data_IF_513737456194
#
_entry.id   IF_513737456194
#
_cell.length_a   1.000
_cell.length_b   1.000
_cell.length_c   1.000
_cell.angle_alpha   90.00
_cell.angle_beta   90.00
_cell.angle_gamma   90.00
#
_symmetry.space_group_name_H-M   'P 1'
#
loop_
_entity.id
_entity.type
_entity.pdbx_description
1 polymer ?
#
# COMPACT_ATOMS: atom_id res chain seq x y z
N UNK A 1 -4.17 -13.08 6.42
CA UNK A 1 -4.63 -14.58 6.86
C UNK A 1 -4.99 -15.27 5.60
N UNK A 2 -5.55 -14.55 4.50
CA UNK A 2 -5.94 -15.11 2.94
C UNK A 2 -4.75 -15.11 2.50
N UNK A 3 -4.10 -14.99 2.50
CA UNK A 3 -2.71 -15.94 1.55
C UNK A 3 -2.24 -16.93 2.14
N UNK A 4 -2.04 -16.89 4.08
CA UNK A 4 -1.14 -17.89 4.35
C UNK A 4 -2.26 -19.27 4.16
N UNK A 5 -3.79 -18.49 4.59
CA UNK A 5 -4.75 -19.96 4.63
C UNK A 5 -4.35 -20.70 2.89
N UNK A 6 -3.90 -20.22 1.73
CA UNK A 6 -3.98 -20.39 0.16
C UNK A 6 -2.24 -21.47 0.57
N UNK A 7 -1.23 -20.87 1.25
CA UNK A 7 0.16 -21.19 1.09
C UNK A 7 -0.01 -22.80 1.77
N UNK A 8 -1.18 -22.92 2.78
CA UNK A 8 -1.28 -24.09 3.82
C UNK A 8 -1.56 -24.97 2.88
N UNK A 9 -2.87 -24.37 2.40
CA UNK A 9 -3.65 -25.57 1.80
C UNK A 9 -2.04 -25.67 -0.04
N UNK A 10 -1.18 -24.97 -0.68
CA UNK A 10 -0.84 -25.82 -1.72
C UNK A 10 0.22 -26.63 -1.01
N UNK A 11 0.64 -26.15 0.59
CA UNK A 11 1.58 -27.25 1.69
C UNK A 11 0.97 -28.74 1.45
N UNK A 12 -0.56 -28.71 1.63
CA UNK A 12 -1.20 -29.98 1.57
C UNK A 12 -2.12 -30.22 3.06
N UNK A 13 -2.52 -28.90 3.68
CA UNK A 13 -3.02 -28.94 4.91
C UNK A 13 -4.55 -28.79 4.49
N UNK A 14 -5.59 -29.33 4.87
CA UNK A 14 -6.94 -29.16 5.43
C UNK A 14 -6.92 -27.55 6.12
N UNK A 15 -7.19 -26.74 5.19
CA UNK A 15 -7.69 -25.83 5.78
C UNK A 15 -9.05 -24.98 5.79
N UNK A 16 -9.40 -24.86 7.32
CA UNK A 16 -10.84 -23.43 7.06
C UNK A 16 -10.53 -22.31 7.69
N UNK A 17 -11.35 -21.46 7.43
CA UNK A 17 -11.34 -20.09 8.55
C UNK A 17 -12.50 -19.52 8.75
N UNK A 18 -12.95 -18.93 9.53
CA UNK A 18 -13.58 -17.91 10.54
C UNK A 18 -13.70 -16.40 10.51
N UNK A 19 -14.76 -15.52 10.28
CA UNK A 19 -14.20 -14.02 10.11
C UNK A 19 -15.69 -13.47 10.86
N UNK A 20 -15.71 -12.52 11.32
CA UNK A 20 -16.95 -11.62 11.95
C UNK A 20 -17.54 -11.35 10.36
N UNK A 21 -16.75 -10.23 9.29
CA UNK A 21 -17.17 -10.33 8.36
C UNK A 21 -16.31 -10.23 7.22
N UNK A 22 -16.30 -11.38 6.08
CA UNK A 22 -15.06 -11.39 4.86
C UNK A 22 -15.70 -10.52 3.96
N UNK A 23 -15.20 -9.45 3.18
CA UNK A 23 -15.16 -9.00 2.46
C UNK A 23 -14.20 -9.07 0.60
N UNK A 24 -14.88 -8.76 -0.25
CA UNK A 24 -13.63 -8.88 -1.34
C UNK A 24 -12.50 -7.96 -1.61
N UNK A 25 -11.38 -8.17 -1.58
CA UNK A 25 -11.44 -8.96 -2.96
C UNK A 25 -10.91 -10.69 -1.88
N UNK A 26 -10.84 -10.57 -0.74
CA UNK A 26 -10.36 -11.85 -0.27
C UNK A 26 -10.99 -12.79 0.16
N UNK A 27 -12.49 -12.47 0.27
CA UNK A 27 -13.51 -13.42 0.35
C UNK A 27 -13.51 -14.28 -1.10
N UNK A 28 -13.13 -13.55 -2.14
CA UNK A 28 -13.24 -14.01 -3.44
C UNK A 28 -12.13 -14.93 -3.56
N UNK A 29 -10.89 -14.73 -3.46
CA UNK A 29 -9.97 -15.27 -3.13
C UNK A 29 -10.31 -16.63 -2.43
N UNK A 30 -10.42 -16.81 -1.49
CA UNK A 30 -10.66 -18.05 -0.39
C UNK A 30 -11.31 -19.01 -1.03
N UNK A 31 -12.81 -18.21 -1.35
CA UNK A 31 -13.68 -19.09 -2.55
C UNK A 31 -13.31 -19.44 -3.60
N UNK A 32 -12.60 -19.16 -4.16
CA UNK A 32 -11.49 -19.16 -5.51
C UNK A 32 -10.81 -20.57 -5.08
N UNK A 33 -10.03 -20.50 -3.96
CA UNK A 33 -9.25 -21.92 -3.63
C UNK A 33 -10.35 -22.91 -2.83
N UNK A 34 -11.46 -22.82 -3.04
CA UNK A 34 -12.21 -23.48 -2.36
C UNK A 34 -12.12 -23.93 -0.58
N UNK A 35 -11.50 -22.79 0.31
CA UNK A 35 -11.17 -22.93 1.35
C UNK A 35 -12.78 -22.24 2.00
N UNK A 36 -13.20 -23.50 2.85
CA UNK A 36 -14.49 -23.17 3.98
C UNK A 36 -13.93 -21.33 4.51
N UNK A 37 -15.05 -20.81 4.76
CA UNK A 37 -15.37 -19.48 5.73
C UNK A 37 -16.39 -19.44 6.31
N UNK A 38 -16.65 -19.82 7.41
CA UNK A 38 -17.75 -19.29 8.46
C UNK A 38 -17.78 -18.07 9.34
N UNK A 39 -18.71 -17.76 9.09
CA UNK A 39 -19.11 -16.33 9.55
C UNK A 39 -20.75 -15.94 10.21
N UNK A 40 -21.05 -15.71 11.08
CA UNK A 40 -20.10 -15.12 12.14
C UNK A 40 -19.20 -16.15 12.90
N UNK A 41 -18.13 -15.48 13.72
CA UNK A 41 -17.23 -16.41 14.68
C UNK A 41 -18.76 -17.07 15.77
N UNK A 42 -18.65 -18.46 16.19
CA UNK A 42 -19.01 -19.15 16.83
C UNK A 42 -18.09 -20.78 16.93
N UNK A 43 -18.44 -21.13 18.27
CA UNK A 43 -17.79 -22.26 18.86
C UNK A 43 -17.55 -23.76 18.03
N UNK A 44 -18.55 -23.90 17.16
CA UNK A 44 -19.09 -25.08 16.36
C UNK A 44 -18.57 -24.81 15.08
N UNK A 45 -17.92 -24.10 14.87
CA UNK A 45 -17.39 -23.62 13.49
C UNK A 45 -15.61 -24.02 13.56
N UNK A 46 -15.26 -24.54 15.07
CA UNK A 46 -13.92 -25.44 15.11
C UNK A 46 -14.45 -27.04 15.60
N UNK A 47 -15.83 -27.11 14.65
CA UNK A 47 -15.72 -28.47 14.53
C UNK A 47 -15.85 -29.17 13.23
N UNK A 48 -14.98 -30.02 12.92
CA UNK A 48 -14.50 -31.24 13.50
C UNK A 48 -13.03 -30.35 14.64
N UNK A 49 -12.76 -30.87 15.36
CA UNK A 49 -11.71 -30.35 16.31
C UNK A 49 -10.18 -30.17 15.51
N UNK A 50 -10.06 -28.97 15.04
CA UNK A 50 -8.82 -28.84 14.64
C UNK A 50 -7.66 -29.24 15.38
N UNK A 51 -6.30 -29.65 14.17
CA UNK A 51 -5.17 -30.13 14.95
C UNK A 51 -4.16 -28.63 15.34
N UNK A 52 -4.36 -27.10 14.91
CA UNK A 52 -3.69 -26.34 14.83
C UNK A 52 -5.17 -25.11 14.78
N UNK A 53 -4.79 -24.13 15.44
CA UNK A 53 -5.52 -23.15 15.51
C UNK A 53 -4.86 -21.42 14.99
N UNK A 54 -4.72 -20.84 13.79
CA UNK A 54 -3.52 -19.63 13.80
C UNK A 54 -4.68 -18.45 13.95
N UNK A 55 -4.43 -17.84 15.08
CA UNK A 55 -4.69 -16.87 15.25
C UNK A 55 -4.17 -14.96 14.19
N UNK A 56 -5.50 -14.38 14.03
CA UNK A 56 -5.20 -13.30 13.55
C UNK A 56 -4.70 -12.15 14.84
N UNK A 57 -4.18 -11.24 14.13
CA UNK A 57 -3.82 -10.50 15.07
C UNK A 57 -4.70 -9.54 15.49
N UNK A 58 -5.77 -9.01 14.87
CA UNK A 58 -7.47 -8.83 14.98
C UNK A 58 -7.88 -8.98 16.20
N UNK A 59 -7.66 -10.14 16.32
CA UNK A 59 -8.61 -11.66 17.46
C UNK A 59 -8.19 -10.93 18.98
N UNK A 60 -8.94 -10.67 19.58
CA UNK A 60 -9.12 -10.26 21.11
C UNK A 60 -9.56 -10.96 22.23
N UNK A 61 -9.25 -11.07 23.39
CA UNK A 61 -10.46 -11.68 24.86
C UNK A 61 -11.61 -11.80 24.63
N UNK A 62 -12.29 -12.71 24.59
CA UNK A 62 -14.14 -12.27 24.32
C UNK A 62 -14.35 -12.95 22.87
N UNK A 63 -13.43 -12.89 22.13
CA UNK A 63 -14.13 -13.52 20.64
C UNK A 63 -14.70 -15.04 21.06
N UNK A 64 -15.30 -15.53 20.71
CA UNK A 64 -16.35 -16.92 21.32
C UNK A 64 -15.76 -18.03 20.58
N UNK A 65 -14.84 -18.09 19.66
CA UNK A 65 -13.97 -18.99 19.03
C UNK A 65 -12.66 -19.41 20.11
N UNK A 66 -12.15 -18.10 19.67
CA UNK A 66 -10.84 -17.75 20.82
C UNK A 66 -10.79 -18.32 22.27
N UNK A 67 -12.20 -18.09 22.91
CA UNK A 67 -13.05 -18.61 24.33
C UNK A 67 -12.58 -20.16 24.69
N UNK A 68 -13.29 -20.50 23.17
CA UNK A 68 -13.25 -21.56 23.08
C UNK A 68 -11.69 -22.82 23.11
N UNK A 69 -10.92 -22.40 22.18
CA UNK A 69 -9.55 -22.11 21.81
C UNK A 69 -8.93 -22.71 22.88
N UNK A 70 -8.86 -21.62 23.72
CA UNK A 70 -8.33 -21.69 25.41
C UNK A 70 -8.99 -22.84 26.50
N UNK A 71 -10.26 -22.73 26.35
CA UNK A 71 -10.72 -23.96 27.07
C UNK A 71 -11.02 -24.84 26.90
N UNK A 72 -10.39 -25.10 25.76
CA UNK A 72 -10.14 -27.27 24.74
C UNK A 72 -9.21 -27.30 24.99
N UNK A 73 -8.16 -26.04 25.75
CA UNK A 73 -6.91 -26.67 25.08
C UNK A 73 -6.35 -26.99 23.42
N UNK A 74 -7.11 -26.40 22.47
CA UNK A 74 -6.52 -26.56 21.34
C UNK A 74 -5.24 -25.92 21.29
N UNK A 75 -4.23 -26.78 20.73
CA UNK A 75 -3.14 -26.04 20.26
C UNK A 75 -2.99 -24.47 19.01
N UNK A 76 -2.41 -24.08 19.33
CA UNK A 76 -2.68 -22.84 18.75
C UNK A 76 -1.45 -21.83 18.64
N UNK A 77 -1.09 -20.90 17.59
CA UNK A 77 -0.46 -20.52 17.38
C UNK A 77 -0.61 -18.89 16.32
N UNK A 78 0.23 -17.91 15.99
CA UNK A 78 -0.06 -16.57 15.48
C UNK A 78 0.57 -16.97 14.01
N UNK A 79 0.21 -16.13 13.36
CA UNK A 79 0.62 -16.41 11.83
C UNK A 79 1.86 -15.85 11.64
N UNK A 80 2.66 -15.01 11.91
CA UNK A 80 4.47 -15.30 11.62
C UNK A 80 4.73 -16.41 12.06
N UNK A 81 4.82 -17.29 13.63
CA UNK A 81 4.91 -18.59 13.46
C UNK A 81 4.85 -19.49 12.54
N UNK A 82 3.66 -19.71 12.51
CA UNK A 82 3.26 -20.91 11.60
C UNK A 82 4.10 -20.36 10.44
N UNK A 83 4.16 -18.98 10.21
CA UNK A 83 4.75 -18.99 8.81
C UNK A 83 6.07 -19.08 8.76
N UNK A 84 6.86 -18.81 9.64
CA UNK A 84 8.49 -19.41 10.25
C UNK A 84 8.33 -20.95 9.55
N UNK A 85 7.42 -21.36 10.56
CA UNK A 85 7.51 -23.30 10.84
C UNK A 85 7.70 -23.85 9.19
N UNK A 86 6.33 -23.08 8.84
CA UNK A 86 6.23 -24.14 7.68
C UNK A 86 7.06 -23.82 6.39
N UNK A 87 7.40 -22.52 5.97
CA UNK A 87 7.74 -21.80 4.74
C UNK A 87 8.83 -21.10 5.10
N UNK A 88 9.64 -20.35 6.17
CA UNK A 88 10.62 -19.85 6.33
C UNK A 88 11.99 -20.63 6.56
N UNK A 89 11.84 -21.54 7.32
CA UNK A 89 12.45 -22.37 7.73
C UNK A 89 13.41 -23.08 6.39
N UNK A 90 14.82 -23.09 6.44
CA UNK A 90 15.25 -23.20 5.52
C UNK A 90 15.51 -22.62 4.24
N UNK A 91 15.41 -21.75 4.25
CA UNK A 91 14.92 -20.27 3.17
C UNK A 91 16.19 -19.76 3.45
N UNK A 92 16.58 -18.53 2.59
CA UNK A 92 17.59 -17.68 2.60
C UNK A 92 16.29 -16.22 2.33
N UNK A 93 15.69 -15.83 3.49
CA UNK A 93 14.99 -15.20 4.04
C UNK A 93 15.07 -13.47 4.01
N UNK A 94 14.80 -12.67 2.76
CA UNK A 94 14.30 -11.23 2.62
C UNK A 94 13.48 -10.81 2.76
N UNK A 95 13.83 -9.67 3.79
CA UNK A 95 12.68 -9.31 4.46
C UNK A 95 12.72 -7.72 3.93
N UNK A 96 11.97 -6.76 3.53
CA UNK A 96 11.50 -5.88 3.09
C UNK A 96 10.82 -4.81 4.17
N UNK A 97 11.01 -4.67 4.63
CA UNK A 97 10.63 -3.49 6.36
C UNK A 97 10.82 -1.62 5.99
N UNK A 98 9.91 -1.87 6.77
CA UNK A 98 10.02 0.12 7.47
C UNK A 98 8.50 0.52 7.00
N UNK A 99 8.54 1.91 7.35
CA UNK A 99 7.05 2.38 7.53
C UNK A 99 6.48 2.43 5.68
N UNK A 100 7.33 2.72 5.00
CA UNK A 100 6.60 2.96 3.68
C UNK A 100 7.36 2.59 2.44
N UNK A 101 6.35 2.16 1.65
CA UNK A 101 7.41 1.41 -0.06
C UNK A 101 7.29 -0.49 0.15
N UNK A 102 7.55 -0.62 1.54
CA UNK A 102 7.13 -2.20 1.72
C UNK A 102 6.76 -3.28 0.48
N UNK A 103 5.66 -3.37 0.22
CA UNK A 103 4.63 -3.20 -0.37
C UNK A 103 5.70 -3.58 -1.94
N UNK A 104 5.71 -2.57 -2.18
CA UNK A 104 5.90 -2.17 -3.64
C UNK A 104 7.13 -2.42 -3.78
N UNK A 105 8.56 -2.24 -2.65
CA UNK A 105 10.03 -3.16 -3.12
C UNK A 105 9.35 -4.44 -2.90
N UNK A 106 8.91 -5.07 -2.09
CA UNK A 106 8.61 -6.78 -2.17
C UNK A 106 8.39 -7.36 -3.24
N UNK A 107 7.25 -6.51 -3.93
CA UNK A 107 6.53 -6.99 -5.67
C UNK A 107 8.12 -7.03 -6.28
N UNK A 108 8.72 -5.98 -6.70
CA UNK A 108 10.03 -5.47 -7.32
C UNK A 108 10.35 -6.45 -7.16
N UNK A 109 11.41 -6.35 -6.19
CA UNK A 109 12.48 -7.77 -5.41
C UNK A 109 11.65 -9.53 -6.00
N UNK A 110 10.73 -9.59 -5.82
CA UNK A 110 10.41 -10.87 -6.03
C UNK A 110 10.25 -11.00 -8.07
N UNK A 111 9.85 -9.92 -8.31
CA UNK A 111 9.64 -9.79 -9.70
C UNK A 111 11.30 -9.82 -10.60
N UNK A 112 12.11 -9.54 -9.89
CA UNK A 112 13.40 -9.37 -10.20
C UNK A 112 13.81 -11.01 -10.16
N UNK A 113 13.98 -11.58 -9.08
CA UNK A 113 14.26 -12.81 -8.49
C UNK A 113 13.63 -14.08 -9.55
N UNK A 114 12.42 -13.68 -9.84
CA UNK A 114 10.99 -14.19 -11.18
C UNK A 114 11.91 -14.75 -12.07
N UNK A 115 12.17 -13.28 -13.17
CA UNK A 115 12.49 -13.09 -14.34
C UNK A 115 13.86 -13.39 -14.54
N UNK A 116 14.78 -13.46 -13.33
CA UNK A 116 15.78 -14.28 -13.71
C UNK A 116 15.93 -15.91 -13.04
N UNK A 117 14.99 -16.71 -13.22
CA UNK A 117 14.91 -17.59 -12.95
C UNK A 117 15.20 -18.31 -11.53
N UNK A 118 15.16 -17.52 -10.61
CA UNK A 118 15.54 -18.13 -9.62
C UNK A 118 14.15 -18.89 -8.33
N UNK A 119 13.24 -18.79 -9.64
CA UNK A 119 11.82 -19.11 -8.63
C UNK A 119 11.75 -18.81 -6.91
N UNK A 120 11.73 -17.39 -6.70
CA UNK A 120 11.26 -17.23 -5.42
C UNK A 120 10.16 -18.03 -4.83
N UNK A 121 9.59 -17.78 -3.45
CA UNK A 121 8.61 -17.94 -2.72
C UNK A 121 8.36 -16.55 -2.44
N UNK A 122 7.52 -16.03 -2.02
CA UNK A 122 6.91 -14.64 -1.91
C UNK A 122 5.58 -14.68 -1.18
N UNK A 123 5.75 -13.66 -0.33
CA UNK A 123 4.61 -13.58 0.87
C UNK A 123 4.69 -11.17 0.56
N UNK A 124 3.51 -10.81 -0.18
CA UNK A 124 3.09 -9.44 -0.29
C UNK A 124 1.74 -9.13 0.19
N UNK A 125 1.95 -7.98 0.63
CA UNK A 125 0.67 -7.32 1.64
C UNK A 125 -0.01 -6.79 0.41
N UNK A 126 -0.07 -7.20 -0.87
CA UNK A 126 -1.17 -6.72 -1.91
C UNK A 126 -1.04 -7.57 -2.87
N UNK A 127 -1.91 -7.54 -3.88
CA UNK A 127 -1.89 -8.38 -5.24
C UNK A 127 -0.90 -7.57 -5.98
N UNK A 128 0.00 -8.42 -6.72
CA UNK A 128 1.38 -8.10 -7.50
C UNK A 128 1.16 -8.37 -8.63
N UNK A 129 0.40 -7.19 -9.55
CA UNK A 129 0.54 -7.01 -11.09
C UNK A 129 0.62 -8.37 -11.45
N UNK A 130 2.38 -8.50 -11.97
CA UNK A 130 2.78 -9.22 -12.35
C UNK A 130 2.68 -10.76 -12.28
N UNK A 131 2.01 -10.91 -10.81
CA UNK A 131 1.97 -12.40 -10.62
C UNK A 131 -0.01 -12.82 -10.46
N UNK A 132 -0.46 -11.60 -10.54
CA UNK A 132 -1.53 -11.89 -10.13
C UNK A 132 -2.44 -12.41 -8.82
N UNK A 133 -1.44 -12.73 -7.96
CA UNK A 133 -1.45 -13.01 -6.70
C UNK A 133 -0.31 -12.17 -5.63
N UNK A 134 -0.82 -12.30 -4.27
CA UNK A 134 -0.25 -11.93 -3.11
C UNK A 134 0.77 -12.80 -2.68
N UNK A 135 1.14 -13.98 -3.05
CA UNK A 135 1.93 -15.15 -2.69
C UNK A 135 2.38 -16.09 -3.66
N UNK A 136 3.38 -16.93 -3.93
CA UNK A 136 3.68 -17.66 -4.55
C UNK A 136 5.02 -18.66 -3.84
N UNK A 137 4.79 -20.19 -3.80
CA UNK A 137 5.25 -20.84 -3.55
C UNK A 137 6.66 -21.18 -4.86
N UNK A 138 7.11 -20.96 -4.39
CA UNK A 138 8.54 -21.13 -5.60
C UNK A 138 9.32 -22.35 -4.88
N UNK A 139 10.28 -23.14 -6.29
CA UNK A 139 11.69 -23.91 -5.26
C UNK A 139 12.65 -23.80 -5.05
N UNK A 140 12.92 -22.41 -5.54
CA UNK A 140 14.36 -21.42 -5.31
C UNK A 140 14.55 -21.27 -3.51
N UNK A 141 15.82 -20.91 -3.52
CA UNK A 141 16.24 -21.06 -1.98
C UNK A 141 15.68 -19.87 -1.17
N UNK A 142 15.30 -18.59 -1.97
CA UNK A 142 14.75 -17.23 -1.40
C UNK A 142 13.44 -17.16 -1.47
N UNK A 143 13.08 -17.13 0.07
CA UNK A 143 11.35 -16.26 0.46
C UNK A 143 11.55 -15.10 0.64
N UNK A 144 10.81 -14.25 -0.22
CA UNK A 144 11.04 -12.73 0.14
C UNK A 144 9.72 -12.30 0.33
N UNK A 145 10.02 -11.30 1.42
CA UNK A 145 8.58 -11.16 2.30
C UNK A 145 8.61 -9.68 2.83
N UNK A 146 7.16 -9.31 2.50
CA UNK A 146 7.38 -7.83 3.50
C UNK A 146 7.23 -8.24 4.95
N UNK A 147 8.12 -7.30 5.30
CA UNK A 147 8.47 -6.82 7.16
C UNK A 147 7.44 -6.40 7.27
N UNK A 148 6.08 -6.59 8.29
CA UNK A 148 5.35 -5.79 8.93
C UNK A 148 5.80 -5.61 10.32
N UNK A 149 5.64 -4.12 11.04
CA UNK A 149 5.85 -3.82 12.24
C UNK A 149 4.49 -3.93 13.30
N UNK A 150 3.52 -4.32 12.69
CA UNK A 150 2.13 -4.18 13.48
C UNK A 150 2.57 -5.26 14.20
N UNK A 151 1.71 -5.51 15.86
CA UNK A 151 1.76 -6.57 16.35
C UNK A 151 0.93 -8.03 15.68
N UNK A 152 1.48 -9.47 16.46
CA UNK A 152 1.94 -10.11 16.08
C UNK A 152 0.42 -10.65 16.90
N UNK A 153 -0.04 -11.41 17.79
CA UNK A 153 -1.06 -11.58 18.43
C UNK A 153 -1.83 -11.23 19.48
N UNK A 154 -2.54 -11.60 20.01
CA UNK A 154 -3.82 -10.80 20.91
C UNK A 154 -2.38 -11.33 22.37
N UNK A 155 -1.66 -12.75 22.34
CA UNK A 155 -0.82 -13.25 22.98
C UNK A 155 0.46 -12.57 22.67
N UNK A 156 1.15 -12.27 22.04
CA UNK A 156 2.17 -11.91 21.02
C UNK A 156 2.06 -10.08 20.64
N UNK A 157 2.52 -9.22 21.75
CA UNK A 157 2.57 -7.80 21.31
C UNK A 157 3.86 -7.32 19.98
N UNK A 158 4.89 -8.58 20.10
CA UNK A 158 5.93 -7.71 19.34
C UNK A 158 5.40 -7.53 17.90
N UNK A 159 6.25 -6.83 17.17
CA UNK A 159 6.40 -6.64 15.43
C UNK A 159 6.52 -8.08 14.65
N UNK A 160 5.60 -8.04 13.64
CA UNK A 160 5.46 -9.64 12.87
C UNK A 160 6.76 -10.07 12.33
N UNK A 161 8.01 -9.31 12.02
CA UNK A 161 8.79 -9.09 11.64
C UNK A 161 9.98 -9.96 12.43
N UNK A 162 9.75 -9.98 13.63
CA UNK A 162 10.41 -9.90 14.48
C UNK A 162 10.73 -12.12 14.59
N UNK A 163 9.49 -12.86 13.76
CA UNK A 163 9.31 -14.35 13.56
C UNK A 163 9.99 -14.35 12.71
N UNK A 164 10.18 -13.62 11.76
CA UNK A 164 10.93 -13.61 10.21
C UNK A 164 11.97 -14.60 10.36
N UNK A 165 13.20 -13.99 10.74
CA UNK A 165 14.51 -14.27 11.00
C UNK A 165 15.57 -13.84 10.06
N UNK A 166 15.61 -12.92 9.37
CA UNK A 166 15.99 -12.45 8.40
C UNK A 166 17.37 -12.82 7.98
N UNK A 167 17.83 -13.30 6.90
CA UNK A 167 19.53 -13.42 6.59
C UNK A 167 19.59 -12.05 5.80
N UNK A 168 18.62 -11.29 5.04
CA UNK A 168 19.01 -9.51 4.60
C UNK A 168 17.53 -9.09 4.89
N UNK A 169 17.59 -7.97 5.07
CA UNK A 169 16.79 -6.78 5.24
C UNK A 169 17.44 -5.40 3.76
N UNK A 170 16.21 -5.17 3.73
CA UNK A 170 15.88 -3.73 2.92
C UNK A 170 14.60 -3.51 4.17
N UNK A 171 15.20 -1.71 4.19
CA UNK A 171 14.84 -0.83 5.24
C UNK A 171 14.73 0.97 4.18
N UNK A 172 13.05 0.64 4.27
CA UNK A 172 12.98 1.82 3.40
C UNK A 172 12.57 2.79 4.23
N UNK A 173 12.32 3.08 5.46
CA UNK A 173 11.64 4.21 5.95
C UNK A 173 11.56 3.45 7.34
N UNK A 174 11.86 4.98 8.42
CA UNK A 174 11.47 4.58 9.58
C UNK A 174 10.56 5.80 10.53
N UNK A 175 8.96 6.07 10.44
CA UNK A 175 8.47 7.20 10.84
C UNK A 175 7.40 6.56 11.83
N UNK A 176 7.00 7.61 12.80
CA UNK A 176 5.66 7.21 13.33
C UNK A 176 4.53 7.11 12.72
N UNK A 177 4.63 5.80 12.49
CA UNK A 177 2.72 5.03 12.35
C UNK A 177 2.16 4.03 13.65
N UNK A 178 1.18 3.41 13.03
CA UNK A 178 0.82 2.88 14.19
C UNK A 178 0.14 3.01 16.00
N UNK A 179 -0.20 4.68 15.98
CA UNK A 179 -0.10 4.97 17.05
C UNK A 179 -1.29 4.54 17.90
N UNK A 180 -1.81 3.26 17.39
CA UNK A 180 -2.45 2.31 18.81
C UNK A 180 -2.03 1.40 19.13
N UNK A 181 -0.53 0.86 18.62
CA UNK A 181 0.37 0.15 19.37
C UNK A 181 1.27 0.65 19.38
N UNK A 182 2.14 1.75 19.35
CA UNK A 182 3.23 2.78 19.26
C UNK A 182 2.75 3.62 19.91
N UNK A 183 3.63 3.97 21.25
CA UNK A 183 3.32 5.23 22.12
C UNK A 183 3.94 6.54 21.43
N UNK A 184 4.93 6.01 20.51
CA UNK A 184 5.95 7.58 20.14
C UNK A 184 6.98 6.82 18.91
N UNK A 185 8.13 7.86 18.39
CA UNK A 185 8.50 7.32 17.09
C UNK A 185 9.91 6.28 17.74
N UNK A 186 10.55 6.81 19.26
CA UNK A 186 11.46 6.24 20.37
C UNK A 186 11.30 4.17 20.24
N UNK A 187 9.72 3.90 20.15
CA UNK A 187 9.10 2.46 20.73
C UNK A 187 8.93 2.21 19.28
N UNK A 188 8.96 2.75 17.65
CA UNK A 188 9.14 2.40 16.48
C UNK A 188 10.75 2.05 16.28
N UNK A 189 11.61 2.90 16.61
CA UNK A 189 12.60 2.50 16.40
C UNK A 189 13.28 1.56 17.30
N UNK A 190 12.75 1.50 17.70
CA UNK A 190 13.23 0.21 18.84
C UNK A 190 12.81 -1.41 18.54
N UNK A 191 11.11 -1.39 17.54
CA UNK A 191 10.97 -2.30 17.23
C UNK A 191 12.19 -2.77 15.75
N UNK A 192 12.30 -1.77 15.10
CA UNK A 192 13.45 -1.72 14.02
C UNK A 192 14.80 -2.10 14.04
N UNK A 193 15.16 -1.30 15.29
CA UNK A 193 16.32 -2.05 16.26
C UNK A 193 16.28 -3.46 16.34
N UNK A 194 15.64 -4.05 16.76
CA UNK A 194 15.40 -5.87 16.98
C UNK A 194 15.94 -6.52 15.60
N UNK A 195 14.91 -5.79 14.98
CA UNK A 195 14.57 -6.35 13.30
C UNK A 195 16.32 -6.16 12.98
N UNK A 196 17.34 -5.27 12.91
CA UNK A 196 18.52 -4.79 12.62
C UNK A 196 19.12 -6.26 13.62
N UNK A 197 19.02 -6.72 14.77
CA UNK A 197 20.19 -7.28 15.79
C UNK A 197 19.53 -8.94 15.07
N UNK A 198 18.75 -9.01 14.23
CA UNK A 198 18.45 -10.67 13.91
C UNK A 198 19.11 -10.64 12.41
N UNK A 199 19.43 -9.70 11.72
CA UNK A 199 20.43 -10.28 10.44
C UNK A 199 21.75 -10.51 11.44
N UNK A 200 21.98 -11.65 10.63
CA UNK A 200 23.27 -12.66 11.16
C UNK A 200 24.27 -11.51 9.96
N UNK A 201 25.85 -11.72 10.80
CA UNK A 201 27.27 -11.36 10.19
C UNK A 201 27.32 -11.71 8.71
N UNK A 202 27.06 -12.74 7.92
CA UNK A 202 26.93 -13.03 6.77
C UNK A 202 25.60 -12.24 6.04
N UNK A 203 24.43 -11.84 6.75
CA UNK A 203 23.91 -11.04 5.63
C UNK A 203 24.31 -9.77 5.66
N UNK A 204 22.94 -8.61 5.19
CA UNK A 204 23.16 -7.47 4.85
C UNK A 204 22.45 -6.80 4.91
N UNK A 205 22.07 -5.18 5.02
CA UNK A 205 21.40 -4.26 5.06
C UNK A 205 21.20 -3.58 4.31
N UNK A 206 20.32 -3.44 3.20
CA UNK A 206 20.07 -2.31 2.07
C UNK A 206 19.52 -0.74 2.81
N UNK A 207 20.07 -0.55 3.60
CA UNK A 207 18.91 0.76 4.23
C UNK A 207 18.97 2.32 3.25
N UNK A 208 17.39 3.11 3.18
CA UNK A 208 17.77 4.75 2.92
C UNK A 208 18.79 5.28 2.79
N UNK A 209 19.31 6.65 2.66
CA UNK A 209 20.27 7.42 3.00
C UNK A 209 19.62 8.62 3.50
N UNK A 210 18.70 8.89 3.72
CA UNK A 210 17.78 9.83 4.69
C UNK A 210 17.41 9.30 5.72
N UNK A 211 17.28 10.31 6.81
CA UNK A 211 16.32 9.99 8.05
C UNK A 211 17.51 9.41 9.59
N UNK A 212 16.76 10.29 10.42
CA UNK A 212 18.10 9.71 11.53
C UNK A 212 17.50 8.89 12.39
N UNK A 213 15.96 8.44 11.86
CA UNK A 213 15.72 7.17 12.52
C UNK A 213 16.42 5.88 11.92
N UNK A 214 16.29 6.17 10.48
CA UNK A 214 17.47 4.94 9.87
C UNK A 214 18.48 4.94 10.68
N UNK A 215 19.33 6.02 10.57
CA UNK A 215 20.55 5.88 10.86
C UNK A 215 20.74 5.48 12.60
N UNK A 216 20.00 5.73 13.42
CA UNK A 216 19.76 5.17 15.11
C UNK A 216 19.31 3.52 14.99
N UNK A 217 18.61 2.75 13.91
CA UNK A 217 18.48 2.24 13.44
C UNK A 217 19.52 1.31 13.31
N UNK A 218 20.35 0.96 12.63
CA UNK A 218 21.14 1.03 11.71
C UNK A 218 22.59 0.88 12.45
N UNK A 219 22.93 1.56 13.38
CA UNK A 219 23.97 2.09 14.17
C UNK A 219 24.98 1.44 14.95
N UNK A 220 24.03 0.08 15.35
CA UNK A 220 24.73 -1.20 15.53
C UNK A 220 24.04 -2.08 15.64
N UNK A 221 24.35 -2.06 13.54
CA UNK A 221 24.31 -3.59 13.07
C UNK A 221 25.81 -4.65 13.18
N UNK A 222 25.61 -5.53 12.41
CA UNK A 222 26.63 -6.68 13.28
C UNK A 222 26.89 -7.23 11.71
N UNK A 223 26.48 -7.13 10.72
CA UNK A 223 26.53 -7.17 9.36
C UNK A 223 26.78 -5.93 8.38
N UNK A 224 26.92 -6.23 7.18
CA UNK A 224 27.14 -4.94 6.71
C UNK A 224 26.11 -3.95 6.13
N UNK A 225 26.22 -3.03 6.29
CA UNK A 225 25.16 -1.96 5.74
C UNK A 225 25.67 -1.20 4.53
N UNK A 226 24.42 -1.35 3.31
CA UNK A 226 24.86 -0.36 2.34
C UNK A 226 23.51 0.32 2.29
N UNK A 227 23.81 1.90 1.53
CA UNK A 227 22.53 3.02 1.85
C UNK A 227 22.20 2.92 0.56
N UNK A 228 21.07 3.31 0.13
CA UNK A 228 20.94 3.90 -1.33
C UNK A 228 19.82 4.91 -1.23
N UNK A 229 20.32 5.95 -2.13
CA UNK A 229 19.21 7.16 -2.39
C UNK A 229 19.80 7.87 -3.31
N UNK A 230 19.59 9.12 -2.48
CA UNK A 230 20.78 10.42 -3.71
C UNK A 230 21.68 11.22 -2.88
N UNK A 231 22.16 10.60 -1.72
CA UNK A 231 23.44 11.50 -1.31
C UNK A 231 24.41 10.37 -1.95
N UNK A 232 25.15 11.56 -2.27
CA UNK A 232 26.42 11.35 -3.02
C UNK A 232 27.50 10.64 -2.06
N UNK A 233 27.32 9.93 -0.75
CA UNK A 233 28.33 9.39 0.19
C UNK A 233 27.39 8.10 0.20
N UNK A 234 26.36 7.85 -0.20
CA UNK A 234 25.04 6.67 -0.56
C UNK A 234 26.23 5.33 -1.01
N UNK A 235 26.09 4.11 -0.59
CA UNK A 235 26.65 3.10 -1.62
C UNK A 235 25.93 2.86 -2.84
N UNK A 236 24.64 3.40 -2.52
CA UNK A 236 23.83 3.14 -4.36
C UNK A 236 23.24 4.31 -4.90
N UNK A 237 23.38 5.13 -5.57
CA UNK A 237 23.56 6.61 -5.43
C UNK A 237 22.18 6.88 -6.72
N UNK A 238 21.49 7.28 -6.77
CA UNK A 238 20.88 7.62 -7.50
C UNK A 238 20.70 8.98 -8.48
N UNK A 239 21.33 9.02 -9.48
CA UNK A 239 21.64 10.53 -10.69
C UNK A 239 20.63 10.25 -12.06
N UNK A 240 20.48 11.76 -12.39
CA UNK A 240 20.00 11.59 -13.51
C UNK A 240 18.35 11.45 -13.85
N UNK A 241 17.85 11.87 -12.42
CA UNK A 241 16.16 11.53 -12.23
C UNK A 241 15.33 12.31 -13.53
N UNK A 242 14.67 11.37 -14.05
CA UNK A 242 13.71 11.83 -15.51
C UNK A 242 12.16 11.26 -14.92
N UNK A 243 11.42 12.14 -14.32
CA UNK A 243 10.42 11.47 -14.62
C UNK A 243 9.19 12.44 -15.56
N UNK A 244 8.90 11.86 -16.51
CA UNK A 244 8.14 11.84 -17.70
C UNK A 244 6.66 10.95 -17.80
N UNK A 245 5.44 11.60 -18.40
CA UNK A 245 4.43 10.97 -18.24
C UNK A 245 4.23 9.31 -19.15
N UNK A 246 4.16 8.21 -18.06
CA UNK A 246 4.52 6.62 -18.52
C UNK A 246 5.64 6.20 -18.62
N UNK A 247 6.62 7.27 -17.96
CA UNK A 247 8.24 7.23 -18.58
C UNK A 247 8.85 7.66 -16.90
N UNK A 248 9.63 6.54 -16.28
CA UNK A 248 10.25 7.34 -15.56
C UNK A 248 12.21 6.76 -15.36
N UNK A 249 13.05 7.22 -15.73
CA UNK A 249 14.04 6.95 -15.96
C UNK A 249 15.36 7.45 -15.09
N UNK A 250 16.10 6.35 -14.69
CA UNK A 250 17.60 6.89 -13.69
C UNK A 250 18.43 6.28 -14.15
N UNK A 251 19.79 6.98 -13.63
CA UNK A 251 21.23 6.21 -13.42
C UNK A 251 21.34 6.03 -12.30
N UNK A 252 22.34 4.81 -11.81
CA UNK A 252 22.91 4.44 -10.30
C UNK A 252 24.27 4.54 -10.25
N UNK A 253 24.70 5.26 -9.36
CA UNK A 253 26.16 4.94 -8.88
C UNK A 253 26.61 3.73 -7.99
N UNK A 254 27.47 2.86 -7.93
CA UNK A 254 27.88 1.91 -7.41
C UNK A 254 28.84 2.20 -6.62
N UNK A 255 28.66 3.18 -5.24
CA UNK A 255 30.27 3.30 -4.82
C UNK A 255 30.97 4.68 -5.63
N UNK A 256 30.26 5.51 -6.50
CA UNK A 256 30.65 6.97 -6.77
C UNK A 256 30.92 6.06 -8.25
N UNK A 257 31.05 4.86 -8.66
CA UNK A 257 30.85 4.35 -10.27
C UNK A 257 30.02 4.21 -10.95
N UNK A 258 29.40 4.88 -12.61
CA UNK A 258 28.49 4.17 -13.16
C UNK A 258 28.34 2.60 -13.07
N UNK A 259 26.73 2.74 -12.15
CA UNK A 259 26.53 0.76 -12.54
C UNK A 259 25.96 0.61 -13.59
N UNK A 260 25.10 1.42 -13.43
CA UNK A 260 23.63 1.38 -14.69
C UNK A 260 22.48 2.35 -15.01
N UNK A 261 22.14 2.24 -16.07
CA UNK A 261 20.77 3.30 -15.89
C UNK A 261 19.70 2.19 -16.29
N UNK A 262 18.68 2.64 -15.59
CA UNK A 262 17.16 1.91 -15.63
C UNK A 262 15.66 3.21 -15.89
N UNK A 263 14.94 2.10 -16.59
CA UNK A 263 13.79 2.69 -17.05
C UNK A 263 12.46 1.68 -16.59
N UNK A 264 11.44 2.30 -16.36
CA UNK A 264 10.03 1.58 -15.81
C UNK A 264 8.84 2.62 -16.55
N UNK A 265 7.26 2.11 -16.08
CA UNK A 265 6.27 2.97 -16.56
C UNK A 265 5.85 3.54 -15.29
N UNK A 266 6.53 3.32 -13.66
CA UNK A 266 5.64 4.26 -12.92
C UNK A 266 6.01 5.50 -12.43
N UNK A 267 5.51 5.85 -12.16
CA UNK A 267 5.42 7.78 -11.99
C UNK A 267 6.04 7.64 -10.06
N UNK A 268 6.54 8.68 -9.71
CA UNK A 268 7.07 8.78 -8.69
C UNK A 268 8.33 8.71 -8.01
N UNK A 269 9.49 9.44 -7.46
CA UNK A 269 11.13 9.81 -7.31
C UNK A 269 10.81 8.67 -5.89
N UNK A 270 9.78 8.71 -5.44
CA UNK A 270 9.99 7.26 -4.22
C UNK A 270 9.89 5.53 -4.83
N UNK A 271 9.24 5.72 -5.59
CA UNK A 271 9.31 4.28 -6.53
C UNK A 271 10.55 4.24 -7.32
N UNK A 272 11.36 5.11 -7.27
CA UNK A 272 12.85 5.04 -8.13
C UNK A 272 13.67 4.36 -6.65
N UNK A 273 13.42 5.00 -5.31
CA UNK A 273 13.97 4.85 -4.37
C UNK A 273 13.55 3.37 -4.14
N UNK A 274 12.33 2.66 -4.63
CA UNK A 274 12.06 1.25 -4.00
C UNK A 274 12.66 0.66 -5.03
N UNK A 275 12.93 1.00 -6.14
CA UNK A 275 13.54 0.10 -7.18
C UNK A 275 14.54 0.10 -7.08
N UNK A 276 15.44 0.77 -7.10
CA UNK A 276 17.44 1.15 -6.15
C UNK A 276 17.53 0.31 -5.01
N UNK A 277 16.55 0.48 -3.83
CA UNK A 277 16.75 -0.92 -3.03
C UNK A 277 16.72 -2.47 -3.49
N UNK A 278 15.73 -2.62 -3.96
CA UNK A 278 14.75 -4.02 -4.78
C UNK A 278 16.36 -4.38 -5.47
N UNK A 279 16.90 -3.59 -6.38
CA UNK A 279 18.10 -3.64 -7.69
C UNK A 279 19.14 -4.09 -7.03
N UNK A 280 19.13 -2.92 -5.64
CA UNK A 280 20.69 -3.31 -4.23
C UNK A 280 20.74 -4.77 -4.02
N UNK A 281 19.89 -5.27 -3.81
CA UNK A 281 19.67 -6.48 -3.37
C UNK A 281 19.55 -7.57 -3.60
N UNK A 282 19.33 -7.44 -4.95
CA UNK A 282 19.06 -8.32 -5.99
C UNK A 282 20.56 -8.82 -6.48
N UNK A 283 21.04 -7.24 -6.61
CA UNK A 283 22.60 -7.41 -6.72
C UNK A 283 23.82 -8.03 -6.48
N UNK A 284 23.19 -7.68 -5.12
CA UNK A 284 23.89 -8.65 -3.70
C UNK A 284 23.54 -10.09 -3.64
N UNK A 285 22.63 -10.72 -4.33
CA UNK A 285 22.00 -12.18 -4.53
C UNK A 285 22.58 -12.59 -5.67
N UNK A 286 23.45 -12.06 -6.55
CA UNK A 286 24.12 -12.31 -7.62
C UNK A 286 23.18 -12.25 -9.44
N UNK A 287 22.59 -11.50 -9.28
CA UNK A 287 21.49 -11.00 -10.07
C UNK A 287 21.77 -9.92 -10.94
N UNK A 288 22.31 -10.05 -12.58
CA UNK A 288 23.13 -8.98 -12.75
C UNK A 288 22.27 -8.07 -13.19
N UNK A 289 23.07 -6.65 -13.57
CA UNK A 289 22.42 -5.93 -13.94
C UNK A 289 21.55 -5.85 -15.03
N UNK A 290 21.96 -6.41 -15.94
CA UNK A 290 21.07 -6.76 -17.35
C UNK A 290 19.76 -6.98 -16.95
N UNK A 291 19.95 -8.27 -16.14
CA UNK A 291 18.46 -8.65 -15.29
C UNK A 291 17.73 -8.15 -14.98
N UNK A 292 17.97 -7.39 -14.14
CA UNK A 292 17.54 -6.67 -13.35
C UNK A 292 16.87 -5.01 -14.03
N UNK A 293 17.32 -4.77 -14.86
CA UNK A 293 16.96 -3.73 -16.03
C UNK A 293 15.84 -4.25 -16.73
N UNK A 294 15.87 -5.58 -17.31
CA UNK A 294 14.89 -6.15 -17.79
C UNK A 294 13.93 -6.43 -17.33
N UNK A 295 14.07 -6.79 -15.51
CA UNK A 295 12.79 -7.23 -14.97
C UNK A 295 11.94 -5.83 -14.64
N UNK A 296 12.76 -4.52 -14.62
CA UNK A 296 11.76 -3.69 -14.16
C UNK A 296 11.20 -2.25 -14.97
N UNK A 297 11.85 -2.96 -16.69
CA UNK A 297 10.92 -2.47 -17.55
C UNK A 297 9.84 -3.41 -17.83
N UNK A 298 9.41 -4.63 -17.25
CA UNK A 298 8.24 -5.08 -17.35
C UNK A 298 7.78 -5.36 -16.24
N UNK A 299 8.26 -4.55 -14.92
CA UNK A 299 7.16 -4.53 -13.46
C UNK A 299 5.96 -3.63 -13.49
N UNK A 300 4.95 -4.03 -12.94
CA UNK A 300 3.80 -3.52 -13.32
C UNK A 300 2.82 -3.04 -11.88
N UNK A 301 3.50 -3.28 -10.68
CA UNK A 301 2.92 -2.27 -9.69
C UNK A 301 2.10 -3.69 -8.95
N UNK A 302 1.61 -2.54 -7.78
CA UNK A 302 0.77 -3.60 -7.25
C UNK A 302 -0.03 -2.89 -7.18
N UNK A 303 -1.55 -3.87 -7.15
CA UNK A 303 -3.19 -3.37 -7.35
C UNK A 303 -3.19 -2.02 -6.29
N UNK A 304 -3.91 -0.89 -6.32
CA UNK A 304 -4.00 0.25 -5.40
C UNK A 304 -2.88 0.72 -4.72
N UNK A 305 -1.93 0.98 -5.89
CA UNK A 305 -0.69 1.67 -5.72
C UNK A 305 -0.58 2.39 -7.14
N UNK A 306 -1.20 3.81 -6.89
CA UNK A 306 -1.30 4.62 -8.00
C UNK A 306 -1.96 4.00 -9.51
N UNK A 307 -2.91 3.22 -9.32
CA UNK A 307 -3.62 2.33 -10.28
C UNK A 307 -4.77 3.05 -10.66
N UNK A 308 -4.78 3.23 -12.13
CA UNK A 308 -5.99 3.60 -12.85
C UNK A 308 -6.86 2.92 -12.74
N UNK A 309 -7.82 3.24 -11.84
CA UNK A 309 -9.03 2.42 -12.12
C UNK A 309 -9.99 2.92 -12.40
N UNK A 310 -10.17 3.98 -13.40
CA UNK A 310 -11.16 3.95 -14.86
C UNK A 310 -10.63 5.69 -15.50
N UNK A 311 -11.13 5.58 -16.55
CA UNK A 311 -11.14 6.88 -17.56
C UNK A 311 -12.53 7.18 -18.12
N UNK A 312 -13.37 8.05 -17.36
CA UNK A 312 -14.66 8.17 -18.08
C UNK A 312 -14.66 9.87 -18.26
N UNK A 313 -14.73 10.55 -19.62
CA UNK A 313 -15.34 11.53 -20.09
C UNK A 313 -13.89 12.35 -20.05
N UNK A 314 -12.92 12.18 -20.06
CA UNK A 314 -11.81 12.57 -20.13
C UNK A 314 -10.97 12.65 -18.42
N UNK A 315 -11.48 12.35 -17.69
CA UNK A 315 -11.26 12.38 -16.08
C UNK A 315 -10.39 10.75 -15.72
N UNK A 316 -9.19 10.70 -15.40
CA UNK A 316 -8.46 10.02 -15.02
C UNK A 316 -8.88 9.62 -13.32
N UNK A 317 -9.21 8.48 -12.93
CA UNK A 317 -9.59 8.05 -11.78
C UNK A 317 -8.11 7.29 -10.81
N UNK A 318 -7.48 7.55 -10.17
CA UNK A 318 -6.92 6.98 -9.52
C UNK A 318 -7.05 6.19 -8.11
N UNK A 319 -7.08 4.83 -7.61
CA UNK A 319 -6.88 4.36 -6.17
C UNK A 319 -5.94 4.25 -5.97
N UNK A 320 -4.92 5.02 -4.84
CA UNK A 320 -3.78 4.96 -3.83
C UNK A 320 -4.04 4.64 -2.38
N UNK A 321 -3.44 3.56 -1.69
CA UNK A 321 -3.57 3.33 -0.46
C UNK A 321 -3.48 3.92 0.53
N UNK A 322 -2.30 4.93 -0.03
CA UNK A 322 -1.57 5.82 0.56
C UNK A 322 -2.70 6.58 1.96
N UNK A 323 -2.24 5.89 3.16
CA UNK A 323 -2.83 6.74 4.37
C UNK A 323 -1.57 7.09 5.69
N UNK A 324 -0.36 7.89 5.05
CA UNK A 324 -0.04 8.77 5.86
C UNK A 324 0.93 10.10 5.22
N UNK A 325 0.36 10.97 6.08
CA UNK A 325 0.88 12.46 5.61
C UNK A 325 2.09 11.93 4.49
N UNK A 326 3.24 11.52 4.90
CA UNK A 326 4.33 11.55 3.49
C UNK A 326 4.21 10.35 2.44
N UNK A 327 3.33 9.28 2.64
CA UNK A 327 2.97 8.67 1.77
C UNK A 327 1.78 9.38 0.41
N UNK A 328 1.06 10.20 1.28
CA UNK A 328 0.04 11.07 0.69
C UNK A 328 0.96 12.23 -0.27
N UNK A 329 1.56 12.74 0.48
CA UNK A 329 2.62 13.89 -0.61
C UNK A 329 3.46 13.19 -1.64
N UNK A 330 3.76 12.02 -1.21
CA UNK A 330 4.49 11.41 -2.47
C UNK A 330 3.60 11.13 -3.82
N UNK A 331 2.59 9.98 -3.19
CA UNK A 331 1.50 10.23 -3.88
C UNK A 331 0.64 11.41 -5.08
N UNK A 332 0.72 12.39 -4.50
CA UNK A 332 0.13 13.62 -5.04
C UNK A 332 1.24 14.06 -5.99
N UNK A 333 2.57 14.29 -5.58
CA UNK A 333 4.00 14.98 -6.27
C UNK A 333 3.67 13.79 -7.23
N UNK A 334 3.71 12.40 -7.03
CA UNK A 334 3.95 11.61 -8.40
C UNK A 334 3.21 12.05 -9.36
N UNK A 335 1.73 11.95 -8.94
CA UNK A 335 0.44 12.70 -10.31
C UNK A 335 0.43 13.77 -10.66
N UNK A 336 1.41 14.98 -9.84
CA UNK A 336 1.74 16.12 -10.88
C UNK A 336 2.88 16.01 -11.79
N UNK A 337 3.76 15.38 -11.72
CA UNK A 337 4.92 15.13 -12.33
C UNK A 337 4.18 13.77 -13.75
N UNK A 338 3.38 12.72 -13.57
CA UNK A 338 3.07 12.22 -14.55
C UNK A 338 1.59 12.30 -14.84
N UNK A 339 0.64 13.37 -14.72
CA UNK A 339 0.00 14.16 -15.24
C UNK A 339 -0.10 15.89 -15.43
N UNK A 340 1.04 16.58 -15.97
CA UNK A 340 1.47 17.94 -15.97
C UNK A 340 0.12 18.62 -16.51
N UNK A 341 -0.05 19.86 -15.56
CA UNK A 341 -1.09 20.90 -16.28
C UNK A 341 -2.33 20.65 -15.72
N UNK A 342 -2.36 19.14 -15.19
CA UNK A 342 -3.96 18.84 -15.35
C UNK A 342 -4.94 19.49 -13.47
N UNK A 343 -5.71 19.54 -13.20
CA UNK A 343 -6.01 20.00 -12.00
C UNK A 343 -6.42 18.66 -11.35
N UNK A 344 -5.55 18.66 -9.85
CA UNK A 344 -5.67 17.39 -9.76
C UNK A 344 -6.49 17.55 -8.09
N UNK A 345 -7.49 16.75 -7.69
CA UNK A 345 -8.17 16.77 -6.83
C UNK A 345 -7.58 15.36 -5.61
N UNK A 346 -7.93 15.19 -4.84
CA UNK A 346 -7.90 14.54 -3.73
C UNK A 346 -9.67 14.21 -3.11
N UNK A 347 -9.36 12.93 -3.08
CA UNK A 347 -10.74 12.24 -1.89
C UNK A 347 -10.10 11.43 -1.04
N UNK A 348 -9.79 11.64 -0.03
CA UNK A 348 -9.22 11.16 1.42
C UNK A 348 -10.44 10.27 2.58
N UNK A 349 -10.44 9.19 2.55
CA UNK A 349 -10.71 8.54 3.67
C UNK A 349 -10.31 8.32 4.71
N UNK A 350 -9.54 8.90 6.12
CA UNK A 350 -8.97 8.78 7.21
C UNK A 350 -9.48 7.43 7.66
N UNK A 351 -8.59 5.94 7.46
CA UNK A 351 -9.40 4.85 8.30
C UNK A 351 -7.95 4.09 9.22
N UNK A 352 -7.06 4.65 8.82
CA UNK A 352 -5.49 4.24 9.60
C UNK A 352 -5.84 4.34 11.03
N UNK A 353 -5.24 3.86 12.05
CA UNK A 353 -5.30 3.77 13.42
C UNK A 353 -4.25 5.11 13.66
N UNK A 354 -3.74 6.05 13.05
CA UNK A 354 -2.87 7.00 13.05
C UNK A 354 -3.31 8.14 12.31
N UNK A 355 -4.33 7.91 11.23
CA UNK A 355 -4.65 9.20 10.63
C UNK A 355 -5.84 9.58 11.36
N UNK A 356 -6.65 8.76 11.83
CA UNK A 356 -8.00 8.97 12.27
C UNK A 356 -7.84 9.78 13.53
N UNK A 357 -6.45 9.94 14.31
CA UNK A 357 -6.19 10.41 15.40
C UNK A 357 -5.71 11.97 15.01
N UNK A 358 -5.13 12.97 15.95
CA UNK A 358 -4.90 14.19 15.68
C UNK A 358 -3.01 14.39 16.06
N UNK A 359 -2.45 13.33 16.09
CA UNK A 359 -1.01 13.80 16.20
C UNK A 359 -0.42 13.43 14.55
N UNK A 360 -0.95 13.51 13.54
CA UNK A 360 -0.49 14.11 12.63
C UNK A 360 -1.21 14.98 11.49
N UNK A 361 -2.04 15.82 12.40
CA UNK A 361 -3.50 16.45 11.64
C UNK A 361 -2.61 17.57 10.88
N UNK A 362 -1.48 18.16 11.43
CA UNK A 362 -0.82 19.34 10.91
C UNK A 362 -0.19 19.13 9.60
N UNK A 363 1.08 17.72 9.36
CA UNK A 363 1.45 17.41 8.40
C UNK A 363 0.53 16.82 7.39
N UNK A 364 -0.96 16.35 7.95
CA UNK A 364 -2.23 15.73 6.66
C UNK A 364 -2.27 16.95 6.13
N UNK A 365 -2.26 17.65 6.67
CA UNK A 365 -2.98 19.30 5.62
C UNK A 365 -2.03 20.05 5.05
N UNK A 366 -0.74 19.82 5.34
CA UNK A 366 -0.15 20.46 4.54
C UNK A 366 0.18 19.33 3.35
N UNK A 367 0.11 18.01 3.38
CA UNK A 367 0.44 17.23 2.52
C UNK A 367 -0.64 17.08 1.50
N UNK A 368 -2.02 16.91 1.80
CA UNK A 368 -3.16 17.34 1.10
C UNK A 368 -3.38 18.55 0.40
N UNK A 369 -2.45 19.51 0.78
CA UNK A 369 -2.79 20.68 0.31
C UNK A 369 -2.16 21.12 -1.23
N UNK A 370 -0.95 20.00 -1.62
CA UNK A 370 -0.57 19.32 -2.90
C UNK A 370 -1.41 19.57 -3.96
N UNK A 371 -2.70 19.21 -3.59
CA UNK A 371 -3.58 19.02 -4.33
C UNK A 371 -4.74 20.28 -4.90
N UNK A 372 -5.28 20.37 -6.09
CA UNK A 372 -5.94 21.81 -6.18
C UNK A 372 -7.26 21.70 -5.85
N UNK A 373 -7.89 21.24 -5.36
CA UNK A 373 -9.31 20.27 -5.16
C UNK A 373 -8.90 19.09 -3.61
N UNK A 374 -9.18 19.56 -2.32
CA UNK A 374 -9.57 18.35 -1.40
C UNK A 374 -10.22 18.10 -0.74
N UNK A 375 -10.97 17.21 -0.99
CA UNK A 375 -12.02 16.19 -0.49
C UNK A 375 -12.10 15.63 1.05
N UNK A 376 -12.33 15.40 1.86
CA UNK A 376 -12.12 14.28 3.24
C UNK A 376 -13.45 14.18 3.69
N UNK A 377 -13.78 12.78 3.76
CA UNK A 377 -14.73 12.36 4.14
C UNK A 377 -14.38 12.32 5.83
N UNK A 378 -16.23 11.30 6.75
CA UNK A 378 -15.37 11.83 8.06
C UNK A 378 -14.53 10.57 8.23
N UNK A 379 -13.59 10.48 9.37
CA UNK A 379 -12.83 10.14 9.84
C UNK A 379 -13.71 8.26 10.29
N UNK A 380 -13.31 6.93 9.24
CA UNK A 380 -13.94 5.62 9.99
C UNK A 380 -13.74 5.59 11.30
N UNK A 381 -15.14 5.22 11.75
CA UNK A 381 -15.03 4.86 13.11
C UNK A 381 -14.61 5.55 14.32
N UNK A 382 -14.89 7.06 13.80
CA UNK A 382 -13.84 8.06 15.09
C UNK A 382 -14.64 7.54 16.03
N UNK A 383 -15.71 7.26 17.03
CA UNK A 383 -16.55 6.82 17.74
C UNK A 383 -15.69 6.13 18.60
N UNK A 384 -14.84 5.26 18.34
CA UNK A 384 -13.93 4.05 19.53
C UNK A 384 -12.64 5.04 19.78
N UNK A 385 -12.00 6.40 19.26
CA UNK A 385 -11.35 7.19 20.20
C UNK A 385 -11.55 8.13 20.52
N UNK A 386 -10.96 8.13 21.85
CA UNK A 386 -11.15 9.09 22.78
C UNK A 386 -11.43 10.39 22.17
N UNK A 387 -12.50 11.50 22.29
CA UNK A 387 -12.65 12.73 21.56
C UNK A 387 -11.16 13.75 21.46
N UNK A 388 -10.23 14.01 22.60
CA UNK A 388 -9.22 14.64 22.67
C UNK A 388 -8.38 13.96 21.47
N UNK A 389 -8.34 12.84 21.00
CA UNK A 389 -7.31 12.25 20.36
C UNK A 389 -8.14 12.36 18.70
N UNK A 390 -9.20 13.01 18.60
CA UNK A 390 -9.87 12.70 17.36
C UNK A 390 -9.05 13.43 16.55
N UNK A 391 -8.85 13.31 15.10
CA UNK A 391 -8.80 14.33 13.91
C UNK A 391 -9.74 15.20 13.86
N UNK A 392 -9.85 16.36 14.15
CA UNK A 392 -10.17 17.45 14.11
C UNK A 392 -10.22 17.92 12.12
N UNK A 393 -10.96 17.45 11.37
CA UNK A 393 -11.35 17.40 10.30
C UNK A 393 -11.15 19.51 9.61
N UNK A 394 -12.18 20.07 11.17
CA UNK A 394 -12.41 21.48 10.62
C UNK A 394 -10.86 22.05 10.68
N UNK A 395 -10.11 22.43 11.52
CA UNK A 395 -8.82 22.64 11.75
C UNK A 395 -7.74 21.64 10.49
N UNK A 396 -8.32 20.70 9.91
CA UNK A 396 -7.16 20.34 8.42
C UNK A 396 -7.89 21.31 7.47
N UNK A 397 -9.45 21.61 7.59
CA UNK A 397 -9.68 22.35 6.26
C UNK A 397 -9.22 23.49 6.48
N UNK A 398 -9.18 23.95 7.46
CA UNK A 398 -8.78 25.50 8.09
C UNK A 398 -7.44 25.82 7.49
N UNK A 399 -6.01 24.68 7.84
CA UNK A 399 -5.20 25.02 7.34
C UNK A 399 -4.73 24.48 5.82
N UNK A 400 -5.53 23.68 5.34
CA UNK A 400 -5.45 23.73 3.59
C UNK A 400 -5.86 24.80 3.14
N UNK A 401 -6.87 25.17 3.20
CA UNK A 401 -7.70 27.04 3.24
C UNK A 401 -6.05 28.15 2.59
N UNK A 402 -5.60 27.93 4.31
CA UNK A 402 -4.32 28.82 4.32
C UNK A 402 -3.24 28.65 3.45
N UNK A 403 -2.81 27.74 2.66
CA UNK A 403 -2.38 27.65 1.58
C UNK A 403 -2.70 27.15 0.36
N UNK A 404 -4.61 28.47 0.35
CA UNK A 404 -4.99 28.14 -0.93
C UNK A 404 -5.86 27.87 -1.51
N UNK A 405 -5.76 26.54 -1.03
CA UNK A 405 -6.54 25.24 -1.94
C UNK A 405 -7.79 25.22 -1.31
N UNK A 406 -8.47 24.64 -2.57
CA UNK A 406 -9.74 24.53 -1.94
C UNK A 406 -10.35 22.91 -1.07
N UNK A 407 -11.01 23.22 0.45
CA UNK A 407 -11.01 21.85 1.26
C UNK A 407 -12.44 22.01 1.31
N UNK A 408 -12.97 20.68 1.27
CA UNK A 408 -14.54 20.26 2.02
C UNK A 408 -14.55 18.86 2.68
N UNK A 409 -14.85 18.75 3.90
CA UNK A 409 -15.86 18.28 4.91
C UNK A 409 -16.82 17.28 3.99
N UNK A 410 -17.24 16.34 3.28
CA UNK A 410 -18.06 15.70 3.02
C UNK A 410 -18.21 14.04 4.13
N UNK A 411 -19.43 14.25 4.75
CA UNK A 411 -19.45 13.43 5.64
C UNK A 411 -19.45 11.51 5.02
N UNK A 412 -20.44 11.69 3.95
CA UNK A 412 -20.54 9.95 3.27
C UNK A 412 -20.63 10.28 1.93
N UNK A 413 -19.85 9.02 1.23
CA UNK A 413 -19.55 8.55 -0.37
C UNK A 413 -20.37 9.38 -0.68
N UNK A 414 -21.88 8.71 -0.68
CA UNK A 414 -22.89 9.65 -1.79
C UNK A 414 -22.79 11.27 -1.90
N UNK A 415 -22.84 11.39 -0.56
CA UNK A 415 -22.64 13.31 -1.15
C UNK A 415 -21.42 13.28 -1.41
N UNK A 416 -20.42 12.72 -1.49
CA UNK A 416 -18.79 13.13 -2.00
C UNK A 416 -19.37 13.26 -3.46
N UNK A 417 -19.77 11.93 -4.28
CA UNK A 417 -20.09 12.06 -5.32
C UNK A 417 -21.02 12.82 -5.76
N UNK A 418 -22.04 13.05 -5.19
CA UNK A 418 -22.95 14.10 -5.36
C UNK A 418 -22.70 15.49 -5.79
N UNK A 419 -21.29 15.80 -4.86
CA UNK A 419 -20.90 16.92 -4.39
C UNK A 419 -19.59 17.06 -5.85
N UNK A 420 -18.93 16.24 -6.29
CA UNK A 420 -17.97 16.08 -7.00
C UNK A 420 -18.12 16.02 -8.69
N UNK A 421 -18.70 15.26 -8.61
CA UNK A 421 -18.89 14.66 -10.49
C UNK A 421 -19.85 15.77 -11.27
N UNK A 422 -20.72 16.51 -10.52
CA UNK A 422 -20.30 17.84 -11.92
C UNK A 422 -19.58 18.88 -11.54
N UNK A 423 -18.55 19.20 -10.85
CA UNK A 423 -17.81 20.35 -10.98
C UNK A 423 -16.51 19.76 -11.42
N UNK A 424 -15.99 18.32 -11.68
CA UNK A 424 -15.46 17.76 -12.83
C UNK A 424 -15.08 17.87 -14.16
N UNK A 425 -14.20 17.98 -15.01
CA UNK A 425 -13.95 18.00 -15.85
C UNK A 425 -13.07 17.60 -17.06
N UNK A 426 -13.00 16.99 -18.32
CA UNK A 426 -12.24 16.47 -18.53
C UNK A 426 -10.90 17.08 -18.88
N UNK A 427 -9.45 16.05 -18.65
CA UNK A 427 -8.37 16.40 -18.23
C UNK A 427 -7.88 16.64 -16.27
N UNK A 428 -9.34 16.49 -15.68
CA UNK A 428 -8.86 16.12 -14.39
C UNK A 428 -8.14 15.11 -13.84
N UNK A 429 -7.76 14.84 -12.52
CA UNK A 429 -6.89 13.80 -12.27
C UNK A 429 -7.63 13.85 -10.46
N UNK A 430 -8.17 12.46 -10.50
CA UNK A 430 -8.69 12.29 -9.17
C UNK A 430 -8.08 11.21 -8.31
N UNK A 431 -7.78 11.41 -7.36
CA UNK A 431 -7.13 10.78 -6.40
C UNK A 431 -7.73 10.06 -4.88
N UNK A 432 -8.14 9.13 -5.16
CA UNK A 432 -8.96 8.43 -4.04
C UNK A 432 -7.92 7.58 -2.92
N UNK A 433 -7.95 7.72 -1.88
CA UNK A 433 -6.85 7.81 -0.74
C UNK A 433 -7.82 7.07 0.31
N UNK A 434 -7.09 5.80 0.13
CA UNK A 434 -7.74 5.03 1.15
C UNK A 434 -6.93 3.80 1.91
N UNK A 435 -7.05 3.05 2.46
CA UNK A 435 -6.59 1.99 2.91
C UNK A 435 -7.58 0.28 3.33
N UNK A 436 -8.97 1.27 2.79
CA UNK A 436 -10.52 0.27 2.94
C UNK A 436 -11.22 0.47 2.03
N UNK A 437 -12.22 -0.13 1.65
CA UNK A 437 -13.10 -0.36 0.27
C UNK A 437 -13.78 0.80 0.39
N UNK A 438 -13.64 2.43 1.22
CA UNK A 438 -14.31 3.38 1.26
C UNK A 438 -15.62 3.67 0.19
N UNK A 439 -16.37 2.68 0.98
CA UNK A 439 -18.54 2.85 0.42
C UNK A 439 -18.39 2.44 -0.83
N UNK A 440 -17.54 1.80 -1.44
CA UNK A 440 -17.75 1.57 -2.92
C UNK A 440 -18.15 2.79 -3.90
N UNK A 441 -16.98 4.02 -3.56
CA UNK A 441 -16.40 5.18 -4.15
C UNK A 441 -15.88 4.65 -5.68
N UNK A 442 -14.84 3.88 -5.67
CA UNK A 442 -14.27 3.14 -6.82
C UNK A 442 -15.30 3.07 -7.96
N UNK A 443 -16.44 2.13 -7.97
CA UNK A 443 -17.93 2.04 -8.47
C UNK A 443 -18.57 3.34 -8.78
N UNK A 444 -19.07 4.03 -8.03
CA UNK A 444 -20.09 5.13 -7.88
C UNK A 444 -19.61 6.14 -8.53
N UNK A 445 -17.85 6.93 -8.45
CA UNK A 445 -17.75 8.26 -8.97
C UNK A 445 -18.04 7.49 -10.21
N UNK A 446 -17.79 7.13 -11.04
CA UNK A 446 -17.30 6.96 -12.18
C UNK A 446 -18.59 6.54 -13.10
N UNK A 447 -19.63 5.74 -12.57
CA UNK A 447 -21.07 5.58 -12.59
C UNK A 447 -21.75 6.79 -12.55
N UNK A 448 -21.21 7.99 -11.93
CA UNK A 448 -22.13 8.99 -11.35
C UNK A 448 -21.70 10.59 -13.03
N UNK A 449 -19.96 9.94 -13.49
CA UNK A 449 -19.47 11.10 -13.97
C UNK A 449 -20.12 10.96 -15.67
N UNK A 450 -20.48 9.13 -15.75
CA UNK A 450 -20.92 8.77 -17.24
C UNK A 450 -22.48 9.44 -17.24
N UNK A 451 -23.22 9.19 -16.18
CA UNK A 451 -24.55 10.11 -16.04
C UNK A 451 -24.67 11.66 -16.49
N UNK A 452 -23.61 12.71 -15.79
CA UNK A 452 -23.73 13.99 -16.00
C UNK A 452 -23.19 14.38 -17.28
N UNK A 453 -22.00 13.23 -17.83
CA UNK A 453 -21.84 13.84 -19.26
C UNK A 453 -23.04 13.58 -20.54
N UNK A 454 -24.13 12.63 -19.93
CA UNK A 454 -24.73 11.95 -20.87
C UNK A 454 -26.14 13.22 -20.97
N UNK A 455 -26.25 14.10 -19.62
CA UNK A 455 -27.12 15.47 -19.87
C UNK A 455 -26.40 16.89 -20.61
N UNK A 456 -25.16 16.31 -20.84
CA UNK A 456 -24.68 17.89 -21.91
C UNK A 456 -24.85 17.72 -22.87
N UNK A 457 -25.06 16.72 -23.49
CA UNK A 457 -24.63 16.09 -24.68
C UNK A 457 -26.60 16.60 -25.45
N UNK A 458 -27.63 16.76 -24.34
CA UNK A 458 -28.66 16.56 -24.74
C UNK A 458 -29.46 18.14 -25.17
N UNK A 459 -28.77 18.82 -24.24
CA UNK A 459 -28.80 20.36 -24.14
C UNK A 459 -28.35 21.33 -25.52
N UNK A 460 -27.79 20.94 -26.17
CA UNK A 460 -27.12 21.55 -27.29
C UNK A 460 -27.80 21.60 -28.68
N UNK A 461 -28.51 20.43 -28.45
CA UNK A 461 -29.63 20.52 -29.55
C UNK A 461 -30.99 21.14 -29.91
N UNK A 462 -31.50 22.00 -29.08
CA UNK A 462 -32.52 22.79 -29.56
C UNK A 462 -32.28 24.09 -30.17
N UNK A 463 -31.72 24.31 -31.67
CA UNK A 463 -31.75 25.29 -32.23
C UNK A 463 -32.66 25.55 -32.89
N UNK A 464 -33.26 26.53 -32.65
CA UNK A 464 -34.66 26.67 -33.38
C UNK A 464 -34.83 26.98 -34.70
N UNK A 465 -35.71 26.50 -35.80
CA UNK A 465 -35.90 26.34 -36.80
C UNK A 465 -36.66 28.11 -36.94
N UNK A 466 -36.42 29.03 -37.29
CA UNK A 466 -36.58 30.31 -37.68
C UNK A 466 -37.78 29.68 -39.14
N UNK A 467 -38.65 29.68 -39.21
CA UNK A 467 -39.60 29.28 -40.11
C UNK A 467 -39.93 30.73 -41.18
N UNK A 468 -39.42 31.31 -42.05
CA UNK A 468 -39.70 32.16 -42.94
C UNK A 468 -40.52 32.33 -43.95
N UNK A 469 -41.75 32.93 -43.25
CA UNK A 469 -43.21 32.71 -44.09
C UNK A 469 -42.80 33.72 -45.66
N UNK A 470 -42.98 33.46 -47.17
CA UNK A 470 -42.98 35.14 -47.66
C UNK A 470 -44.43 34.79 -48.36
N UNK A 471 -45.36 35.78 -47.74
CA UNK A 471 -46.55 36.26 -48.58
C UNK A 471 -46.29 36.90 -49.73
N UNK A 472 -46.94 36.00 -50.63
CA UNK A 472 -47.29 36.89 -52.42
C UNK A 472 -47.81 37.92 -51.40
N UNK A 473 -47.84 39.01 -52.50
CA UNK A 473 -48.81 39.84 -53.10
C UNK A 473 -49.19 40.32 -54.51
N UNK A 474 -50.17 39.58 -54.92
CA UNK A 474 -50.18 40.05 -56.94
C UNK A 474 -51.24 41.25 -56.34
N UNK A 475 -50.89 42.03 -57.27
CA UNK A 475 -51.80 42.84 -58.45
C UNK A 475 -50.69 44.35 -58.58
#
# INVERSE_FOLDING_TARGET
MASLAGMLQQRGHRVSGSDAAAYPPMSDFLSSLGIPLAQPFAAENLQPKPDLVVVGNAMSRGNVELEYVLDQRIPFCSMPQILHDEFLRGKEVLVVAGTHGKTTTTSMLAWIFHTAGLHPSFLIGGIAENFGSSFQLGQGKHFIIEGDEYDTAFFDKGPKFLHYFPDSVILTSVEFDHADIYKDLDAVETAFKRLVNLVPQRGRIIAFDTGDSINRCIARSFCPVERYGSSANGNWQVTDLRLTPGRTAWSVLRNGKPWGDFEYALGGEYNVWNATAAAAMASACGISREEISAALKTFKSVKRRLEVRAQVNGITIIDDFAHHPTAIAGTLTALRSSYPGSRLWVILEPRSNTLRRNVLQDDLAKSLALADEVVVANAYRSDVIPEAERLDLSAVAAEIQKHGRRARMVPSVDGIVQLVAPEMRSGDVVAILSNGGFGGIYEKLPERLKSVGTGQSQSSGAGSKLTVSQANSKS
#
